data_IF_084916523386
#
_entry.id   IF_084916523386
#
_cell.length_a   1.000
_cell.length_b   1.000
_cell.length_c   1.000
_cell.angle_alpha   90.00
_cell.angle_beta   90.00
_cell.angle_gamma   90.00
#
_symmetry.space_group_name_H-M   'P 1'
#
loop_
_entity.id
_entity.type
_entity.pdbx_description
1 polymer ?
#
# COMPACT_ATOMS: atom_id res chain seq x y z
N UNK A 1 21.75 7.39 1.24
CA UNK A 1 20.68 6.28 1.80
C UNK A 1 19.21 6.36 1.27
N UNK A 2 18.78 5.89 0.38
CA UNK A 2 16.94 6.13 -0.39
C UNK A 2 16.67 5.84 0.63
N UNK A 3 15.78 6.43 1.11
CA UNK A 3 14.49 6.96 2.70
C UNK A 3 13.58 5.92 1.93
N UNK A 4 12.93 4.59 2.19
CA UNK A 4 11.92 4.15 1.86
C UNK A 4 10.76 4.61 2.62
N UNK A 5 9.89 4.56 2.39
CA UNK A 5 8.37 5.17 3.36
C UNK A 5 6.99 3.82 2.90
N UNK A 6 6.55 3.68 3.67
CA UNK A 6 5.84 2.83 3.93
C UNK A 6 4.57 3.57 4.20
N UNK A 7 3.87 3.26 2.80
CA UNK A 7 2.84 3.86 2.23
C UNK A 7 1.16 3.31 2.39
N UNK A 8 1.03 3.69 3.55
CA UNK A 8 -0.53 2.79 4.14
C UNK A 8 -1.67 3.36 3.35
N UNK A 9 -2.40 1.97 2.65
CA UNK A 9 -3.60 2.18 2.08
C UNK A 9 -5.09 1.81 2.95
N UNK A 10 -5.70 3.13 2.92
CA UNK A 10 -7.21 2.70 3.97
C UNK A 10 -8.07 2.05 3.41
N UNK A 11 -7.54 1.91 2.17
CA UNK A 11 -9.07 1.22 1.23
C UNK A 11 -8.98 -0.43 0.77
N UNK A 12 -9.54 -1.12 0.23
CA UNK A 12 -9.48 -2.12 0.00
C UNK A 12 -9.18 -1.82 -1.59
N UNK A 13 -9.28 -0.71 -2.24
CA UNK A 13 -9.11 -1.00 -4.09
C UNK A 13 -9.36 0.82 -4.03
N UNK A 14 -8.38 0.86 -4.96
CA UNK A 14 -8.16 2.55 -5.44
C UNK A 14 -7.60 2.42 -7.12
N UNK A 15 -8.17 3.31 -7.11
CA UNK A 15 -8.02 3.44 -9.02
C UNK A 15 -7.76 4.83 -9.41
N UNK A 16 -6.77 5.07 -10.17
CA UNK A 16 -6.42 6.12 -10.62
C UNK A 16 -5.98 5.93 -12.33
N UNK A 17 -6.47 6.93 -13.04
CA UNK A 17 -6.28 7.10 -14.29
C UNK A 17 -6.06 8.68 -14.94
N UNK A 18 -5.61 8.65 -15.70
CA UNK A 18 -5.01 9.67 -16.20
C UNK A 18 -5.63 10.46 -17.40
N UNK A 19 -7.11 10.21 -17.07
CA UNK A 19 -7.85 10.34 -18.17
C UNK A 19 -7.86 12.59 -18.08
N UNK A 20 -6.64 12.59 -19.32
CA UNK A 20 -6.47 14.12 -19.90
C UNK A 20 -5.52 14.76 -18.90
N UNK A 21 -5.24 14.26 -17.39
CA UNK A 21 -4.04 15.36 -16.70
C UNK A 21 -2.99 13.87 -16.66
N UNK A 22 -1.99 14.93 -17.45
CA UNK A 22 -0.54 14.06 -17.16
C UNK A 22 0.12 14.08 -16.03
N UNK A 23 0.09 13.06 -15.28
CA UNK A 23 0.84 12.92 -13.90
C UNK A 23 1.34 11.99 -14.19
N UNK A 24 3.08 12.06 -13.26
CA UNK A 24 4.10 11.16 -13.65
C UNK A 24 3.81 10.16 -12.95
N UNK A 25 4.21 9.35 -13.28
CA UNK A 25 4.14 7.71 -12.72
C UNK A 25 5.73 7.94 -12.09
N UNK A 26 5.99 8.86 -11.23
CA UNK A 26 7.56 8.94 -10.27
C UNK A 26 6.63 9.12 -8.86
N UNK A 27 7.23 7.98 -8.45
CA UNK A 27 6.94 7.68 -6.93
C UNK A 27 8.53 7.56 -6.06
N UNK A 28 8.77 8.23 -5.17
CA UNK A 28 9.60 7.67 -3.77
C UNK A 28 9.90 6.62 -3.90
N UNK A 29 10.74 5.75 -3.17
CA UNK A 29 10.76 4.35 -2.75
C UNK A 29 9.30 4.37 -1.74
N UNK A 30 8.57 3.38 -1.87
CA UNK A 30 7.89 2.90 -0.46
C UNK A 30 7.46 0.99 -0.31
N UNK A 31 6.63 1.27 -0.02
CA UNK A 31 5.82 -0.54 0.40
C UNK A 31 4.64 -0.08 1.17
N UNK A 32 3.75 -1.27 0.80
CA UNK A 32 2.34 -1.46 1.27
C UNK A 32 2.12 -2.84 1.14
N UNK A 33 1.42 -3.04 2.22
CA UNK A 33 0.19 -4.25 2.14
C UNK A 33 -1.01 -4.46 0.80
N UNK A 34 -0.49 -4.11 -0.24
CA UNK A 34 -1.50 -4.09 -1.81
C UNK A 34 -0.67 -4.56 -2.70
N UNK A 35 -1.26 -4.92 -3.65
CA UNK A 35 -1.10 -5.42 -4.66
C UNK A 35 -1.17 -4.24 -5.42
N UNK A 36 0.17 -3.50 -6.92
CA UNK A 36 -0.03 -2.77 -7.33
C UNK A 36 -0.08 -3.62 -8.85
N UNK A 37 -0.59 -2.55 -9.55
CA UNK A 37 -1.28 -3.09 -10.80
C UNK A 37 -1.07 -1.56 -11.60
N UNK A 38 0.21 -1.65 -12.37
CA UNK A 38 0.04 -0.55 -13.63
C UNK A 38 -0.05 -1.11 -15.03
N UNK A 39 -0.95 -0.65 -15.88
CA UNK A 39 -0.99 -0.69 -17.20
C UNK A 39 -0.68 0.51 -18.04
N UNK A 40 0.35 0.31 -19.06
CA UNK A 40 0.74 1.58 -19.66
C UNK A 40 0.46 1.72 -20.80
N UNK A 41 -0.67 2.27 -20.94
CA UNK A 41 -1.38 2.77 -22.10
C UNK A 41 -0.58 3.43 -23.39
N UNK A 42 0.77 4.09 -23.07
CA UNK A 42 1.64 4.51 -23.90
C UNK A 42 2.58 5.49 -23.37
N UNK A 43 3.56 5.59 -23.75
CA UNK A 43 5.22 5.72 -22.93
C UNK A 43 6.09 4.97 -22.35
N UNK A 44 6.57 5.56 -21.55
CA UNK A 44 8.23 3.99 -20.91
C UNK A 44 8.14 5.17 -19.49
N UNK A 45 8.49 3.94 -18.73
CA UNK A 45 8.82 4.44 -17.45
C UNK A 45 10.16 3.01 -16.82
N UNK A 46 10.68 3.26 -16.06
CA UNK A 46 11.63 2.35 -14.80
C UNK A 46 10.87 2.41 -13.79
N UNK A 47 10.37 1.01 -13.49
CA UNK A 47 9.89 0.52 -12.53
C UNK A 47 10.76 -0.32 -11.58
N UNK A 48 11.62 -0.15 -10.24
CA UNK A 48 12.86 -0.29 -8.99
C UNK A 48 11.65 -1.39 -8.23
N UNK A 49 12.10 -2.78 -7.93
CA UNK A 49 11.28 -3.28 -7.63
C UNK A 49 12.30 -4.26 -6.85
N UNK A 50 12.65 -4.06 -5.38
CA UNK A 50 13.61 -3.91 -4.53
C UNK A 50 15.14 -3.88 -5.29
N UNK A 51 15.91 -5.24 -5.35
CA UNK A 51 16.94 -4.87 -6.04
C UNK A 51 17.26 -4.46 -7.11
N UNK A 52 16.25 -5.15 -7.95
CA UNK A 52 15.96 -4.92 -9.95
C UNK A 52 15.49 -4.06 -10.03
N UNK A 53 15.70 -3.66 -11.15
CA UNK A 53 14.82 -2.77 -12.33
C UNK A 53 14.31 -3.22 -13.33
N UNK A 54 13.08 -2.81 -13.99
CA UNK A 54 12.23 -3.40 -15.05
C UNK A 54 12.18 -2.07 -16.02
N UNK A 55 12.43 -2.37 -16.77
CA UNK A 55 11.73 -1.35 -18.27
C UNK A 55 10.16 -1.13 -18.76
N UNK A 56 9.30 -0.60 -18.27
CA UNK A 56 7.92 -0.87 -18.52
C UNK A 56 7.38 0.09 -20.03
N UNK A 57 7.44 -0.49 -21.02
CA UNK A 57 6.62 0.29 -21.87
C UNK A 57 5.19 0.18 -22.38
N UNK A 58 5.11 1.13 -23.01
CA UNK A 58 3.65 0.86 -23.97
C UNK A 58 3.03 -0.16 -24.21
N UNK A 59 1.53 -0.50 -23.74
CA UNK A 59 1.19 -2.03 -23.68
C UNK A 59 1.36 -2.86 -22.42
N UNK A 60 2.60 -2.73 -21.83
CA UNK A 60 3.21 -3.52 -21.07
C UNK A 60 1.96 -3.66 -19.68
N UNK A 61 1.74 -4.61 -18.65
CA UNK A 61 1.25 -4.61 -17.42
C UNK A 61 2.09 -5.36 -16.47
N UNK A 62 2.51 -4.20 -15.65
CA UNK A 62 3.22 -4.33 -14.16
C UNK A 62 2.38 -5.10 -13.29
N UNK A 63 2.70 -5.86 -12.54
CA UNK A 63 1.89 -6.34 -11.68
C UNK A 63 2.97 -6.71 -9.92
N UNK A 64 2.94 -5.57 -8.67
CA UNK A 64 3.89 -5.70 -8.27
C UNK A 64 3.30 -6.24 -6.72
N UNK A 65 3.75 -7.22 -5.92
CA UNK A 65 3.01 -8.07 -4.69
C UNK A 65 3.46 -7.59 -3.57
N UNK A 66 2.61 -7.59 -2.59
CA UNK A 66 2.44 -7.04 -1.32
C UNK A 66 3.89 -6.84 -0.85
N UNK A 67 3.71 -5.80 -0.07
CA UNK A 67 5.29 -5.89 0.76
C UNK A 67 6.44 -5.71 -0.20
N UNK A 68 6.54 -4.82 -1.21
CA UNK A 68 7.92 -5.08 -2.18
C UNK A 68 7.91 -3.99 -1.93
N UNK A 69 9.53 -3.37 -1.72
CA UNK A 69 10.03 -1.72 -1.81
C UNK A 69 9.76 -1.85 -3.49
N UNK A 70 9.12 -0.72 -3.68
CA UNK A 70 9.36 -0.09 -5.04
C UNK A 70 8.97 1.51 -5.43
N UNK A 71 9.88 1.62 -6.63
CA UNK A 71 9.49 3.31 -7.21
C UNK A 71 9.59 3.19 -8.15
N UNK A 72 9.37 4.31 -9.35
CA UNK A 72 8.92 4.51 -10.49
C UNK A 72 9.50 6.33 -10.65
N UNK A 73 10.52 5.68 -11.96
CA UNK A 73 10.92 6.75 -12.85
C UNK A 73 10.62 7.25 -14.09
N UNK A 74 9.73 8.21 -13.98
CA UNK A 74 9.87 8.17 -15.34
C UNK A 74 10.64 8.93 -16.25
N UNK A 75 10.64 8.16 -17.22
CA UNK A 75 11.49 8.55 -18.67
C UNK A 75 11.05 9.15 -19.70
N UNK A 76 9.54 9.48 -19.54
CA UNK A 76 9.27 10.26 -21.01
C UNK A 76 7.78 11.25 -19.99
N UNK A 77 7.67 12.71 -20.09
CA UNK A 77 7.14 13.66 -18.79
C UNK A 77 5.57 13.17 -20.20
N UNK A 78 5.11 12.36 -20.11
CA UNK A 78 3.34 11.75 -21.02
C UNK A 78 3.23 10.55 -21.09
N UNK A 79 3.15 10.11 -19.64
CA UNK A 79 2.96 9.12 -19.40
C UNK A 79 1.54 8.30 -19.12
N UNK A 80 0.65 7.48 -20.16
CA UNK A 80 -0.50 7.12 -20.18
C UNK A 80 -0.94 5.95 -19.31
N UNK A 81 -1.72 6.01 -18.36
CA UNK A 81 -1.31 4.59 -17.46
C UNK A 81 -2.96 4.74 -16.41
N UNK A 82 -3.30 3.12 -16.24
CA UNK A 82 -4.28 2.98 -14.88
C UNK A 82 -3.20 2.43 -14.54
N UNK A 83 -3.34 2.96 -13.16
CA UNK A 83 -2.80 2.51 -11.56
C UNK A 83 -3.75 1.79 -10.75
N UNK A 84 -3.87 0.58 -10.65
CA UNK A 84 -4.99 -0.11 -9.37
C UNK A 84 -4.00 -0.87 -8.39
N UNK A 85 -4.70 -0.02 -6.84
CA UNK A 85 -4.18 -1.10 -5.89
C UNK A 85 -4.96 -1.38 -5.13
N UNK A 86 -4.77 -2.95 -4.42
CA UNK A 86 -5.41 -3.71 -4.38
C UNK A 86 -4.94 -4.32 -2.73
N UNK A 87 -5.58 -4.33 -1.77
CA UNK A 87 -5.35 -5.14 -0.76
C UNK A 87 -5.85 -6.39 -1.06
N UNK A 88 -4.37 -7.42 -1.07
CA UNK A 88 -4.22 -8.84 -0.82
C UNK A 88 -5.82 -9.58 -0.07
N UNK A 89 -6.13 -9.46 1.09
CA UNK A 89 -6.86 -9.96 1.08
C UNK A 89 -8.46 -9.77 0.39
N UNK A 90 -8.22 -9.21 -0.24
CA UNK A 90 -10.07 -9.10 -1.50
C UNK A 90 -10.58 -10.11 -2.09
N UNK A 91 -9.29 -11.08 -2.21
CA UNK A 91 -9.49 -12.54 -2.69
C UNK A 91 -8.72 -13.19 -2.12
N UNK A 92 -9.17 -13.93 -0.55
CA UNK A 92 -8.32 -14.69 -0.02
C UNK A 92 -7.92 -16.11 -0.63
N UNK A 93 -7.97 -16.55 -1.47
CA UNK A 93 -7.91 -17.61 -2.27
C UNK A 93 -6.58 -17.70 -3.09
N UNK A 94 -5.88 -16.48 -3.21
CA UNK A 94 -4.95 -16.65 -3.75
C UNK A 94 -3.75 -15.82 -2.85
N UNK A 95 -4.39 -14.87 -1.97
CA UNK A 95 -3.37 -14.05 -1.06
C UNK A 95 -1.85 -15.41 -0.31
N UNK A 96 -2.22 -16.28 0.43
CA UNK A 96 -1.58 -16.73 0.29
C UNK A 96 -0.34 -16.87 -0.68
N UNK A 97 -0.91 -17.40 -1.88
CA UNK A 97 0.23 -17.50 -3.08
C UNK A 97 0.92 -16.51 -3.60
N UNK A 98 0.25 -14.95 -2.95
CA UNK A 98 0.95 -13.73 -3.39
C UNK A 98 2.33 -13.01 -2.33
N UNK A 99 1.76 -13.85 -1.36
CA UNK A 99 3.17 -13.43 0.19
C UNK A 99 3.78 -14.59 -0.22
N UNK A 100 3.85 -15.90 -0.19
CA UNK A 100 4.67 -16.27 -0.68
C UNK A 100 5.64 -16.58 -1.93
N UNK A 101 5.09 -16.19 -2.75
CA UNK A 101 5.28 -16.47 -4.07
C UNK A 101 6.10 -14.88 -4.57
N UNK A 102 6.84 -14.68 -5.35
CA UNK A 102 7.56 -13.73 -6.04
C UNK A 102 7.64 -13.93 -8.12
N UNK A 103 6.97 -12.79 -8.63
CA UNK A 103 7.16 -13.22 -10.24
C UNK A 103 8.74 -13.30 -10.25
N UNK A 104 9.05 -13.91 -11.35
CA UNK A 104 10.11 -13.81 -11.79
C UNK A 104 10.54 -12.64 -12.80
N UNK A 105 10.07 -12.33 -13.17
CA UNK A 105 9.48 -11.00 -14.00
C UNK A 105 8.00 -10.28 -13.95
N UNK A 106 7.73 -9.32 -13.09
CA UNK A 106 6.67 -8.16 -12.87
C UNK A 106 6.06 -7.64 -14.22
N UNK A 107 6.72 -7.92 -15.09
CA UNK A 107 6.33 -7.02 -15.91
C UNK A 107 5.42 -8.41 -17.00
N UNK A 108 4.26 -8.21 -17.33
CA UNK A 108 3.51 -9.05 -18.32
C UNK A 108 3.86 -8.19 -19.40
N UNK A 109 4.47 -8.37 -20.67
CA UNK A 109 4.37 -7.77 -22.24
C UNK A 109 3.47 -7.80 -23.00
N UNK A 110 3.19 -6.79 -23.35
CA UNK A 110 2.44 -6.92 -24.47
C UNK A 110 0.57 -7.05 -24.16
N UNK A 111 0.12 -6.94 -22.68
CA UNK A 111 -0.90 -7.29 -22.15
C UNK A 111 -2.25 -7.35 -22.93
N UNK A 112 -2.16 -6.47 -24.15
CA UNK A 112 -3.23 -6.58 -24.69
C UNK A 112 -3.64 -7.69 -25.93
N UNK A 113 -2.64 -8.71 -25.89
CA UNK A 113 -2.88 -9.98 -26.45
C UNK A 113 -3.46 -10.70 -25.73
N UNK A 114 -3.71 -10.26 -24.41
CA UNK A 114 -5.25 -11.35 -23.59
C UNK A 114 -5.93 -10.54 -23.32
N UNK A 115 -6.98 -10.87 -24.35
CA UNK A 115 -8.55 -10.15 -24.15
C UNK A 115 -9.43 -10.57 -22.93
N UNK A 116 -9.21 -11.31 -22.48
CA UNK A 116 -9.51 -11.67 -20.75
C UNK A 116 -9.02 -10.85 -20.00
N UNK A 117 -7.72 -10.78 -19.63
CA UNK A 117 -6.74 -9.93 -18.95
C UNK A 117 -7.59 -8.43 -19.13
N UNK A 118 -7.60 -8.13 -20.29
CA UNK A 118 -8.14 -6.72 -20.78
C UNK A 118 -9.78 -6.27 -20.76
N UNK A 119 -10.12 -7.00 -20.99
CA UNK A 119 -11.54 -7.49 -20.81
C UNK A 119 -11.85 -7.34 -18.60
N UNK A 120 -11.09 -7.92 -18.18
CA UNK A 120 -10.73 -7.58 -16.71
C UNK A 120 -10.82 -6.16 -16.14
N UNK A 121 -9.25 -5.78 -16.71
CA UNK A 121 -9.09 -4.45 -16.66
C UNK A 121 -9.99 -2.84 -16.93
N UNK A 122 -10.64 -3.56 -18.39
CA UNK A 122 -11.77 -2.57 -18.26
C UNK A 122 -12.69 -2.41 -17.49
N UNK A 123 -12.87 -3.57 -17.07
CA UNK A 123 -13.99 -4.10 -15.91
C UNK A 123 -14.24 -3.03 -14.64
N UNK A 124 -12.66 -3.00 -14.19
CA UNK A 124 -12.07 -2.86 -13.20
C UNK A 124 -12.11 -1.03 -13.26
N UNK A 125 -11.66 -0.94 -14.65
CA UNK A 125 -12.03 0.77 -14.53
C UNK A 125 -13.39 1.35 -14.06
N UNK A 126 -14.60 0.69 -14.22
CA UNK A 126 -15.64 1.55 -14.05
C UNK A 126 -16.06 0.47 -12.20
N UNK A 127 -15.37 0.57 -11.56
CA UNK A 127 -15.61 0.07 -10.28
C UNK A 127 -16.40 0.63 -9.60
N UNK A 128 -16.34 2.42 -10.02
CA UNK A 128 -16.83 2.74 -9.33
C UNK A 128 -18.31 3.21 -8.89
N UNK A 129 -18.54 2.48 -10.61
CA UNK A 129 -20.26 2.73 -11.34
C UNK A 129 -20.79 1.36 -10.60
N UNK A 130 -20.17 0.44 -9.96
CA UNK A 130 -20.64 -0.90 -9.10
C UNK A 130 -21.86 -0.14 -8.29
N UNK A 131 -22.60 -1.18 -8.58
CA UNK A 131 -24.42 -1.07 -7.47
C UNK A 131 -23.15 -1.41 -6.06
N UNK A 132 -23.66 -0.43 -4.70
CA UNK A 132 -23.41 -0.11 -3.61
C UNK A 132 -23.02 -1.61 -2.89
N UNK A 133 -24.40 -2.05 -2.90
CA UNK A 133 -25.05 -3.24 -2.12
C UNK A 133 -24.31 -4.84 -2.46
N UNK A 134 -22.84 -4.53 -3.73
CA UNK A 134 -22.67 -5.87 -3.92
C UNK A 134 -21.66 -5.24 -4.44
N UNK A 135 -20.59 -4.34 -4.44
CA UNK A 135 -19.69 -3.61 -4.92
C UNK A 135 -18.48 -4.85 -4.13
N UNK A 136 -18.46 -5.10 -3.57
CA UNK A 136 -17.06 -5.84 -2.43
C UNK A 136 -17.03 -6.88 -3.28
N UNK A 137 -18.21 -7.45 -3.21
CA UNK A 137 -18.52 -8.78 -4.02
C UNK A 137 -18.11 -8.70 -5.46
N UNK A 138 -18.47 -7.51 -6.19
CA UNK A 138 -17.93 -8.07 -7.51
C UNK A 138 -16.72 -7.68 -7.77
N UNK A 139 -15.60 -6.43 -7.04
CA UNK A 139 -14.20 -5.88 -6.93
C UNK A 139 -13.76 -8.05 -6.26
N UNK A 140 -14.42 -8.68 -5.19
CA UNK A 140 -13.32 -9.95 -5.25
C UNK A 140 -13.96 -10.74 -6.22
N UNK A 141 -14.80 -10.77 -6.90
CA UNK A 141 -14.78 -11.45 -8.43
C UNK A 141 -13.74 -11.40 -9.69
N UNK A 142 -14.02 -10.07 -9.58
CA UNK A 142 -13.07 -10.22 -10.78
C UNK A 142 -11.72 -9.66 -10.85
N UNK A 143 -11.19 -9.23 -9.47
CA UNK A 143 -9.96 -9.33 -9.24
C UNK A 143 -9.38 -11.03 -8.63
N UNK A 144 -10.12 -11.55 -8.24
CA UNK A 144 -9.75 -13.18 -8.05
C UNK A 144 -9.65 -13.91 -9.62
N UNK A 145 -10.93 -13.55 -10.78
CA UNK A 145 -10.53 -13.74 -12.14
C UNK A 145 -9.23 -12.91 -12.57
N UNK A 146 -8.90 -12.01 -11.98
CA UNK A 146 -7.53 -10.84 -12.76
C UNK A 146 -6.44 -11.57 -12.35
N UNK A 147 -6.39 -12.43 -11.11
CA UNK A 147 -5.08 -12.56 -10.62
C UNK A 147 -5.23 -14.35 -11.10
N UNK A 148 -6.08 -14.63 -11.46
CA UNK A 148 -5.70 -16.18 -11.85
C UNK A 148 -5.31 -16.35 -13.06
N UNK A 149 -5.63 -15.53 -14.36
CA UNK A 149 -5.21 -15.29 -15.36
C UNK A 149 -3.54 -14.64 -15.47
N UNK A 150 -3.25 -13.58 -14.65
CA UNK A 150 -2.16 -12.78 -14.12
C UNK A 150 -0.92 -13.73 -14.06
N UNK A 151 -1.34 -14.85 -12.91
CA UNK A 151 -0.57 -15.71 -12.21
C UNK A 151 -0.01 -16.56 -13.31
N UNK A 152 -0.91 -17.17 -14.21
CA UNK A 152 -0.65 -18.21 -14.80
C UNK A 152 0.18 -17.73 -16.17
N UNK A 153 0.51 -16.21 -16.49
CA UNK A 153 1.49 -15.12 -17.40
C UNK A 153 2.59 -15.12 -16.65
N UNK A 154 2.74 -14.98 -15.13
CA UNK A 154 4.01 -14.40 -14.31
C UNK A 154 4.48 -15.61 -13.82
N UNK A 155 5.71 -16.51 -14.16
CA UNK A 155 6.05 -17.62 -13.72
C UNK A 155 6.64 -16.84 -12.40
N UNK A 156 6.39 -17.45 -11.40
CA UNK A 156 6.74 -17.33 -10.02
C UNK A 156 7.66 -18.27 -9.59
N UNK A 157 8.39 -17.64 -8.06
CA UNK A 157 9.59 -18.51 -7.76
C UNK A 157 8.87 -18.25 -5.88
N UNK A 158 9.68 -19.35 -5.50
CA UNK A 158 9.61 -19.37 -3.97
C UNK A 158 10.78 -18.26 -3.59
N UNK A 159 10.35 -17.42 -2.73
CA UNK A 159 11.04 -16.12 -2.36
C UNK A 159 12.26 -17.36 -1.47
N UNK A 160 13.08 -16.43 -1.63
CA UNK A 160 14.32 -17.22 -1.03
C UNK A 160 14.37 -16.15 0.33
N UNK A 161 14.62 -17.04 1.74
CA UNK A 161 15.41 -15.89 2.34
C UNK A 161 16.40 -14.97 2.46
N UNK A 162 16.21 -14.06 2.10
CA UNK A 162 17.20 -12.37 2.06
C UNK A 162 16.83 -11.45 2.82
N UNK A 163 17.77 -10.75 3.04
CA UNK A 163 17.74 -9.38 3.79
C UNK A 163 16.17 -8.42 3.78
N UNK A 164 15.21 -8.82 2.60
CA UNK A 164 14.06 -8.36 2.72
C UNK A 164 13.05 -9.16 3.14
N UNK A 165 13.19 -10.55 3.10
CA UNK A 165 12.61 -11.68 3.76
C UNK A 165 12.44 -10.79 5.06
N UNK A 166 13.00 -10.84 6.20
CA UNK A 166 12.90 -10.72 7.37
C UNK A 166 11.61 -9.71 7.68
N UNK A 167 12.26 -8.14 6.86
CA UNK A 167 11.24 -7.22 6.79
C UNK A 167 10.01 -7.30 6.23
N UNK A 168 10.12 -8.13 5.44
CA UNK A 168 8.47 -8.99 4.88
C UNK A 168 7.61 -9.14 5.92
N UNK A 169 8.39 -10.40 6.89
CA UNK A 169 7.85 -11.19 7.36
C UNK A 169 7.39 -10.10 9.30
N UNK A 170 8.39 -9.29 9.20
CA UNK A 170 8.16 -8.23 10.53
C UNK A 170 6.74 -7.75 9.93
N UNK A 171 7.20 -6.73 8.94
CA UNK A 171 5.63 -6.02 7.97
C UNK A 171 4.03 -6.65 8.44
N UNK A 172 4.48 -8.06 7.72
CA UNK A 172 3.21 -8.57 7.60
C UNK A 172 2.92 -8.95 9.42
N UNK A 173 3.76 -9.63 10.22
CA UNK A 173 3.02 -9.70 11.32
C UNK A 173 2.71 -8.55 11.98
N UNK A 174 3.11 -7.45 12.05
CA UNK A 174 2.48 -6.47 12.28
C UNK A 174 1.69 -6.14 11.83
N UNK A 175 1.34 -6.10 10.87
CA UNK A 175 0.13 -5.56 9.79
C UNK A 175 -1.03 -6.87 10.26
N UNK A 176 -0.96 -8.33 10.67
CA UNK A 176 -1.70 -9.06 10.82
C UNK A 176 -1.96 -8.82 12.95
N UNK A 177 -1.30 -8.13 13.68
CA UNK A 177 -1.66 -7.92 15.34
C UNK A 177 -1.18 -6.50 15.63
N UNK A 178 -1.74 -5.60 14.89
CA UNK A 178 -1.15 -3.97 15.49
C UNK A 178 -2.18 -3.83 16.63
N UNK A 179 -3.81 -4.49 16.29
CA UNK A 179 -4.53 -4.21 17.63
C UNK A 179 -4.04 -4.61 18.86
N UNK A 180 -3.14 -5.56 18.70
CA UNK A 180 -2.71 -6.24 20.09
C UNK A 180 -1.45 -5.52 20.55
N UNK A 181 -0.99 -5.25 21.67
CA UNK A 181 0.43 -4.91 22.63
C UNK A 181 1.40 -5.34 21.78
N UNK A 182 1.76 -4.72 20.54
CA UNK A 182 3.15 -4.63 19.47
C UNK A 182 4.51 -3.82 21.16
N UNK A 183 5.38 -4.97 21.01
CA UNK A 183 6.70 -4.81 20.95
C UNK A 183 8.28 -4.78 20.16
N UNK A 184 9.29 -4.51 20.63
CA UNK A 184 9.78 -5.24 19.62
C UNK A 184 10.30 -6.19 20.39
N UNK A 185 10.61 -6.70 21.96
CA UNK A 185 10.32 -7.69 22.69
C UNK A 185 9.59 -8.57 22.26
N UNK A 186 8.58 -8.23 21.98
CA UNK A 186 7.15 -9.46 21.68
C UNK A 186 7.83 -9.97 20.24
N UNK A 187 7.94 -8.83 19.15
CA UNK A 187 8.90 -9.48 17.64
C UNK A 187 9.60 -10.67 18.18
N UNK A 188 10.67 -10.11 18.82
CA UNK A 188 12.21 -11.30 19.41
C UNK A 188 11.72 -12.42 19.63
N UNK A 189 10.61 -12.54 20.38
CA UNK A 189 10.13 -13.99 20.94
C UNK A 189 9.28 -14.79 19.82
N UNK A 190 8.79 -14.11 19.03
CA UNK A 190 7.77 -14.47 17.93
C UNK A 190 8.74 -14.71 16.92
N UNK A 191 9.08 -13.95 16.13
CA UNK A 191 10.03 -13.98 15.04
C UNK A 191 11.45 -14.49 15.07
N UNK A 192 12.35 -14.86 16.37
CA UNK A 192 13.05 -15.01 16.43
C UNK A 192 14.03 -14.31 15.81
N UNK A 193 13.93 -12.80 15.71
CA UNK A 193 14.64 -11.93 14.96
C UNK A 193 14.90 -10.75 16.51
N UNK A 194 16.75 -10.30 16.28
CA UNK A 194 17.00 -9.60 17.72
C UNK A 194 16.26 -8.34 17.49
N UNK A 195 15.87 -8.22 18.75
CA UNK A 195 15.07 -6.54 18.60
C UNK A 195 15.85 -5.47 18.05
N UNK A 196 17.27 -5.38 18.04
CA UNK A 196 18.20 -4.57 17.36
C UNK A 196 18.09 -5.07 16.36
N UNK A 197 18.33 -6.00 15.31
CA UNK A 197 18.28 -6.09 13.96
C UNK A 197 16.60 -5.98 13.38
N UNK A 198 15.56 -6.27 14.38
CA UNK A 198 13.99 -5.65 13.99
C UNK A 198 14.33 -4.01 13.86
N UNK A 199 15.24 -3.21 14.99
CA UNK A 199 15.07 -1.62 15.03
C UNK A 199 15.79 -1.62 13.87
N UNK A 200 16.72 -1.86 13.33
CA UNK A 200 17.88 -1.88 11.88
C UNK A 200 16.80 -2.06 11.19
N UNK A 201 16.44 -2.79 10.73
CA UNK A 201 15.13 -3.57 9.86
C UNK A 201 14.30 -1.74 9.65
N UNK A 202 13.65 -1.64 10.37
CA UNK A 202 12.83 -0.04 10.43
C UNK A 202 13.39 0.82 10.21
N UNK A 203 14.49 1.34 10.81
CA UNK A 203 15.37 2.43 10.87
C UNK A 203 16.24 2.40 9.21
N UNK A 204 17.07 1.66 9.07
CA UNK A 204 17.50 1.46 8.33
C UNK A 204 17.06 1.61 6.85
N UNK A 205 16.03 0.09 6.44
CA UNK A 205 15.63 -0.06 4.88
C UNK A 205 14.08 0.68 4.77
N UNK A 206 13.16 1.14 6.25
CA UNK A 206 12.01 1.83 5.68
C UNK A 206 11.85 3.14 6.53
N UNK A 207 13.20 4.00 6.84
CA UNK A 207 13.14 4.86 7.45
C UNK A 207 12.32 5.66 8.28
N UNK A 208 11.82 4.94 9.07
CA UNK A 208 10.62 5.04 10.41
C UNK A 208 10.80 4.26 11.82
N UNK A 209 10.71 4.76 12.49
CA UNK A 209 10.80 3.42 13.76
C UNK A 209 9.45 3.25 14.14
N UNK A 210 10.26 1.81 14.60
CA UNK A 210 8.76 0.72 15.12
C UNK A 210 7.33 1.48 15.42
N UNK A 211 8.07 1.69 16.38
CA UNK A 211 6.44 2.30 17.10
C UNK A 211 5.58 3.58 16.04
N UNK A 212 6.05 4.61 15.07
CA UNK A 212 5.50 4.80 14.60
C UNK A 212 4.83 4.33 13.65
N UNK A 213 5.72 3.49 12.56
CA UNK A 213 4.74 2.28 12.12
C UNK A 213 3.71 1.47 12.48
N UNK A 214 3.87 1.00 14.12
CA UNK A 214 2.71 0.69 14.23
C UNK A 214 1.48 1.62 14.71
N UNK A 215 1.76 2.75 15.35
CA UNK A 215 0.85 3.99 15.28
C UNK A 215 0.03 3.82 13.90
N UNK A 216 0.85 3.63 12.77
CA UNK A 216 0.52 4.39 11.81
C UNK A 216 -0.75 3.31 10.75
N UNK A 217 -0.41 1.84 11.20
CA UNK A 217 -1.43 0.89 10.96
C UNK A 217 -2.83 1.07 11.84
N UNK A 218 -2.40 1.10 13.08
CA UNK A 218 -3.62 1.68 14.34
C UNK A 218 -4.68 2.50 13.70
N UNK A 219 -3.96 3.68 13.41
CA UNK A 219 -4.70 5.23 13.37
C UNK A 219 -5.54 4.87 11.71
N UNK A 220 -5.22 4.28 10.75
CA UNK A 220 -5.62 3.90 9.65
C UNK A 220 -6.98 3.11 9.62
N UNK A 221 -7.01 2.13 10.60
CA UNK A 221 -8.14 1.49 10.91
C UNK A 221 -8.63 2.33 12.24
N UNK A 222 -8.40 3.13 12.64
CA UNK A 222 -9.24 3.84 13.40
C UNK A 222 -9.83 4.94 12.68
N UNK A 223 -9.31 5.87 11.14
CA UNK A 223 -9.75 6.53 10.68
C UNK A 223 -11.13 5.70 9.62
N UNK A 224 -10.71 4.29 9.26
CA UNK A 224 -11.85 3.55 8.57
C UNK A 224 -13.03 3.30 9.56
N UNK A 225 -12.69 2.88 10.99
CA UNK A 225 -14.07 2.98 11.92
C UNK A 225 -14.47 4.45 12.11
N UNK A 226 -13.76 5.35 11.70
CA UNK A 226 -14.31 6.87 12.37
C UNK A 226 -15.44 7.35 10.96
N UNK A 227 -15.20 6.76 9.80
CA UNK A 227 -16.15 6.84 8.73
C UNK A 227 -17.44 5.79 8.82
N UNK A 228 -16.94 4.41 8.79
CA UNK A 228 -18.17 3.93 8.88
C UNK A 228 -18.87 3.39 10.35
N UNK A 229 -18.85 3.73 11.39
CA UNK A 229 -19.39 3.53 12.59
C UNK A 229 -19.84 4.70 13.25
N UNK A 230 -20.83 4.55 14.49
CA UNK A 230 -20.97 5.42 15.47
C UNK A 230 -20.25 4.83 16.34
N UNK A 231 -19.18 4.42 16.52
CA UNK A 231 -18.48 3.88 17.88
C UNK A 231 -18.34 5.12 18.56
N UNK A 232 -17.94 5.72 19.74
CA UNK A 232 -17.39 6.70 20.51
C UNK A 232 -15.99 6.79 19.98
N UNK A 233 -15.56 7.93 20.64
CA UNK A 233 -13.92 8.26 20.27
C UNK A 233 -12.99 7.27 21.13
N UNK A 234 -13.47 7.18 22.14
CA UNK A 234 -12.73 5.64 23.35
C UNK A 234 -12.70 4.47 22.73
N UNK A 235 -13.72 4.38 22.52
CA UNK A 235 -14.20 2.70 21.64
C UNK A 235 -13.88 2.72 20.73
N UNK A 236 -13.10 3.31 19.76
CA UNK A 236 -12.12 3.43 18.16
C UNK A 236 -10.71 3.39 18.89
N UNK A 237 -10.46 4.53 19.86
CA UNK A 237 -8.89 4.32 20.60
C UNK A 237 -8.70 2.89 20.83
N UNK A 238 -9.43 2.07 21.71
CA UNK A 238 -9.62 0.92 22.15
C UNK A 238 -9.59 -0.30 21.05
N UNK A 239 -10.43 -0.39 20.16
CA UNK A 239 -10.46 -1.30 18.79
C UNK A 239 -9.02 -1.17 18.09
N UNK A 240 -8.96 0.04 17.68
CA UNK A 240 -7.68 0.63 16.75
C UNK A 240 -6.39 -0.20 17.75
N UNK A 241 -6.14 -0.38 18.91
CA UNK A 241 -5.00 -1.19 19.72
C UNK A 241 -4.55 0.18 20.48
N UNK A 242 -4.85 1.21 20.41
CA UNK A 242 -4.07 2.31 21.19
C UNK A 242 -4.50 1.91 22.86
N UNK A 243 -3.23 2.01 23.55
CA UNK A 243 -3.70 1.59 25.05
C UNK A 243 -3.98 3.04 26.05
N UNK A 244 -3.74 3.87 25.75
CA UNK A 244 -4.31 5.00 25.99
C UNK A 244 -5.09 6.28 24.91
N UNK A 245 -6.45 6.83 25.06
CA UNK A 245 -6.77 7.74 24.59
C UNK A 245 -6.16 9.32 24.56
N UNK A 246 -5.12 9.06 25.26
CA UNK A 246 -4.03 10.36 25.50
C UNK A 246 -3.15 10.19 24.29
N UNK A 247 -2.61 8.91 24.26
CA UNK A 247 -1.69 8.36 22.93
C UNK A 247 -2.20 8.44 21.42
N UNK A 248 -3.81 8.12 22.01
CA UNK A 248 -4.53 8.00 20.46
C UNK A 248 -4.79 9.67 19.86
N UNK A 249 -5.21 10.83 20.41
CA UNK A 249 -5.47 11.73 20.20
C UNK A 249 -3.97 12.16 19.84
N UNK A 250 -3.05 12.14 19.97
CA UNK A 250 -1.58 12.61 20.00
C UNK A 250 -1.20 12.07 18.72
N UNK A 251 -1.04 11.19 17.96
CA UNK A 251 -0.90 10.29 17.19
C UNK A 251 -1.68 10.71 16.11
N UNK A 252 -2.96 10.49 16.20
CA UNK A 252 -3.56 11.16 15.56
C UNK A 252 -3.46 12.99 15.02
N UNK A 253 -3.34 13.61 15.91
CA UNK A 253 -3.16 15.32 15.43
C UNK A 253 -2.06 15.22 14.75
N UNK A 254 -0.94 14.57 14.95
CA UNK A 254 0.83 14.36 14.65
C UNK A 254 0.55 14.05 13.01
N UNK A 255 0.05 13.25 12.93
CA UNK A 255 -0.06 12.30 12.04
C UNK A 255 -0.96 12.72 10.48
N UNK A 256 -2.21 13.55 10.84
CA UNK A 256 -3.57 13.83 10.20
C UNK A 256 -3.35 15.14 10.09
N UNK A 257 -3.04 15.62 11.33
CA UNK A 257 -3.27 17.40 11.68
C UNK A 257 -4.39 18.21 12.02
N UNK A 258 -5.29 16.76 12.40
CA UNK A 258 -6.91 17.26 12.97
C UNK A 258 -7.16 16.38 14.03
N UNK A 259 -8.23 16.86 14.87
CA UNK A 259 -8.74 15.59 15.79
C UNK A 259 -9.29 14.91 15.69
N UNK A 260 -9.31 13.37 15.95
CA UNK A 260 -10.33 12.36 15.63
C UNK A 260 -11.77 12.88 15.64
N UNK A 261 -12.48 13.60 16.15
CA UNK A 261 -13.57 14.18 16.29
C UNK A 261 -14.12 15.10 14.80
N UNK A 262 -13.05 16.33 14.55
CA UNK A 262 -12.60 17.22 13.67
C UNK A 262 -12.82 16.16 12.36
N UNK A 263 -11.91 14.92 12.34
CA UNK A 263 -11.92 14.00 11.10
C UNK A 263 -13.33 13.22 10.77
N UNK A 264 -14.02 12.72 11.92
CA UNK A 264 -15.22 12.69 12.11
C UNK A 264 -16.28 12.88 11.06
N UNK A 265 -16.00 14.52 11.81
CA UNK A 265 -17.55 15.51 11.18
C UNK A 265 -16.95 15.63 10.19
N UNK A 266 -15.89 15.91 9.45
CA UNK A 266 -15.23 16.67 7.94
C UNK A 266 -15.33 15.15 7.48
N UNK A 267 -15.94 13.58 7.47
CA UNK A 267 -15.73 12.60 6.76
C UNK A 267 -17.08 11.53 6.71
N UNK A 268 -18.18 12.29 7.47
CA UNK A 268 -19.32 11.10 7.66
C UNK A 268 -20.02 11.36 6.74
N UNK A 269 -20.45 10.37 6.19
CA UNK A 269 -20.67 10.11 4.69
C UNK A 269 -20.29 10.30 3.13
N UNK A 270 -19.07 10.19 3.35
CA UNK A 270 -17.90 10.22 2.36
C UNK A 270 -17.29 9.18 2.42
N UNK A 271 -18.61 7.80 2.04
CA UNK A 271 -17.86 5.97 2.66
C UNK A 271 -17.40 6.13 1.03
N UNK A 272 -17.03 6.40 0.22
CA UNK A 272 -16.65 6.39 -1.38
C UNK A 272 -15.77 8.40 -1.76
N UNK A 273 -15.78 8.54 -1.00
CA UNK A 273 -14.87 10.34 -1.67
C UNK A 273 -14.14 10.82 -0.76
N UNK A 274 -12.75 10.41 -0.37
CA UNK A 274 -11.63 11.00 0.38
C UNK A 274 -10.48 10.66 -0.15
N UNK A 275 -9.99 11.27 -1.66
CA UNK A 275 -8.66 11.36 -1.70
C UNK A 275 -8.38 11.99 -0.90
N UNK A 276 -7.89 11.30 0.24
CA UNK A 276 -6.50 11.49 1.20
C UNK A 276 -5.52 11.97 0.29
N UNK A 277 -4.49 13.27 0.22
CA UNK A 277 -4.09 13.59 -0.65
C UNK A 277 -2.45 12.71 -0.06
N UNK A 278 -2.14 11.86 -1.06
CA UNK A 278 -0.81 10.73 -0.70
C UNK A 278 0.34 12.24 -0.85
N UNK A 279 1.12 11.84 0.21
CA UNK A 279 1.97 12.91 0.47
C UNK A 279 2.79 13.34 -0.60
N UNK A 280 2.86 12.89 -2.03
CA UNK A 280 2.69 13.07 -3.34
C UNK A 280 2.43 14.32 -3.95
N UNK A 281 1.31 14.74 -3.20
CA UNK A 281 0.40 15.59 -4.08
C UNK A 281 1.02 16.94 -3.16
N UNK A 282 0.72 17.09 -2.02
CA UNK A 282 2.24 18.41 -1.39
C UNK A 282 2.70 18.02 -1.84
N UNK A 283 3.48 19.33 -2.90
CA UNK A 283 4.78 19.47 -3.53
C UNK A 283 5.57 19.43 -1.41
N UNK A 284 6.28 18.86 -1.29
CA UNK A 284 6.88 18.81 -0.29
C UNK A 284 8.14 19.89 -0.48
N UNK A 285 8.09 20.94 0.27
CA UNK A 285 9.09 21.86 0.06
C UNK A 285 10.15 20.88 0.34
N UNK A 286 11.37 21.10 0.21
CA UNK A 286 12.46 20.11 0.56
C UNK A 286 12.93 20.68 1.57
N UNK A 287 12.83 21.58 1.93
CA UNK A 287 12.94 22.65 3.55
C UNK A 287 12.31 22.13 4.86
N UNK A 288 11.63 21.69 4.76
CA UNK A 288 10.57 21.31 6.03
C UNK A 288 11.18 20.88 6.88
N UNK A 289 12.62 19.76 6.95
CA UNK A 289 12.63 18.63 7.32
C UNK A 289 14.32 18.58 7.51
N UNK A 290 14.82 19.83 8.12
CA UNK A 290 16.13 19.76 8.39
C UNK A 290 15.68 20.07 10.18
N UNK A 291 15.84 18.87 10.40
CA UNK A 291 15.86 18.35 12.00
C UNK A 291 17.40 19.04 12.39
N UNK A 292 17.73 20.64 12.82
CA UNK A 292 18.96 20.68 13.31
C UNK A 292 19.34 19.84 14.71
N UNK A 293 20.34 19.10 14.54
CA UNK A 293 21.45 18.59 15.49
C UNK A 293 21.83 19.54 15.81
N UNK A 294 21.55 20.35 17.22
CA UNK A 294 22.19 21.17 18.25
C UNK A 294 22.94 20.23 18.89
N UNK A 295 24.53 20.12 18.89
CA UNK A 295 25.84 19.87 19.00
C UNK A 295 25.65 19.06 20.28
#
# INVERSE_FOLDING_TARGET
MMKVIYEKKPRDFYYRNDRGLVTPLQCNAHLHYHVEIVYLHDGYAKAYVDSDTFEIHSDDLLVIFPNRIHRFEDATEKNKYDLFIVNADIAPEISQRIAAENPQDPVIRNASDNPRVMALINILRDAESFPKSCKQTLLRGYFLSFFAEVLEMMPTRNIKPDENQAIRTVVQYCSNNFTKDLSLSMLENELHLSKYYISHLFGDKLGIRFNDYVNSLRLSEACRMLRTTNMSITEISDASGFGTLRTFNRSFIKQLGTSPSEYRRSNRGDALDVSIPTPTQRAVNPESYIVETDA
#
